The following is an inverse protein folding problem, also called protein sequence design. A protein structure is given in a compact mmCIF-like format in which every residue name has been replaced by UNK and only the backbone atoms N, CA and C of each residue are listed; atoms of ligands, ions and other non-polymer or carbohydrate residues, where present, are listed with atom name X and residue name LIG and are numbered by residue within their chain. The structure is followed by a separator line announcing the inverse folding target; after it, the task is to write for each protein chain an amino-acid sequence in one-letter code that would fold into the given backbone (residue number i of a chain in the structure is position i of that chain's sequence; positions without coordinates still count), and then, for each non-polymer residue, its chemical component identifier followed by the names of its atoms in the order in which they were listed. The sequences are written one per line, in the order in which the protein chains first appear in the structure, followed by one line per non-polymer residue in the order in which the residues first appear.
data_IF_830122743397
#
_entry.id   IF_830122743397
#
_cell.length_a   1.000
_cell.length_b   1.000
_cell.length_c   1.000
_cell.angle_alpha   90.00
_cell.angle_beta   90.00
_cell.angle_gamma   90.00
#
_symmetry.space_group_name_H-M   'P 1'
#
loop_
_entity.id
_entity.type
_entity.pdbx_description
1 polymer ?
#
# COMPACT_ATOMS: atom_id res chain seq x y z
N UNK A 1 -7.90 13.83 -0.38
CA UNK A 1 -6.81 13.38 -1.06
C UNK A 1 -6.45 12.15 -0.81
N UNK A 2 -6.03 10.88 -0.98
CA UNK A 2 -5.68 9.72 -0.90
C UNK A 2 -4.20 9.36 -0.13
N UNK A 3 -4.53 8.75 0.74
CA UNK A 3 -2.83 8.63 1.50
C UNK A 3 -2.74 7.04 1.94
N UNK A 4 -1.78 6.59 1.07
CA UNK A 4 -1.65 5.23 1.70
C UNK A 4 -0.70 5.32 2.97
N UNK A 5 -1.24 4.51 3.89
CA UNK A 5 -0.56 4.37 4.84
C UNK A 5 0.19 2.91 5.27
N UNK A 6 1.67 2.80 5.60
CA UNK A 6 2.53 1.86 6.13
C UNK A 6 2.25 1.77 8.01
N UNK A 7 1.55 0.17 8.29
CA UNK A 7 1.97 0.45 9.55
C UNK A 7 2.74 -1.04 9.85
N UNK A 8 3.26 -0.77 11.00
CA UNK A 8 3.88 -2.08 11.74
C UNK A 8 3.74 -2.52 13.27
N UNK A 9 3.66 -3.23 13.90
CA UNK A 9 3.50 -3.71 15.34
C UNK A 9 4.92 -3.56 15.77
N UNK A 10 4.92 -2.46 16.79
CA UNK A 10 6.57 -2.12 17.57
C UNK A 10 6.88 -3.02 18.15
N UNK A 11 6.57 -4.01 18.67
CA UNK A 11 6.85 -5.39 19.30
C UNK A 11 7.78 -6.44 18.43
N UNK A 12 7.77 -6.19 17.18
CA UNK A 12 8.81 -6.84 16.01
C UNK A 12 9.67 -5.83 15.82
N UNK A 13 10.52 -6.60 15.80
CA UNK A 13 12.20 -5.74 15.35
C UNK A 13 11.96 -5.58 13.66
N UNK A 14 11.79 -4.06 13.42
CA UNK A 14 12.17 -3.86 11.80
C UNK A 14 13.07 -3.35 11.39
N UNK A 15 14.29 -3.74 10.35
CA UNK A 15 15.42 -2.65 10.23
C UNK A 15 14.91 -1.54 9.57
N UNK A 16 14.72 -0.21 9.84
CA UNK A 16 13.94 0.65 9.41
C UNK A 16 15.54 1.43 8.41
N UNK A 17 15.34 1.37 7.15
CA UNK A 17 16.04 1.95 6.60
C UNK A 17 15.84 3.39 5.93
N UNK A 18 15.96 4.52 6.67
CA UNK A 18 15.78 5.49 6.33
C UNK A 18 16.86 6.19 4.63
N UNK A 19 16.10 6.37 3.84
CA UNK A 19 16.18 6.89 2.67
C UNK A 19 16.71 8.20 2.86
N UNK A 20 17.64 8.71 3.25
CA UNK A 20 18.30 10.39 3.20
C UNK A 20 19.19 10.49 2.14
N UNK A 21 18.35 11.62 1.05
CA UNK A 21 19.17 12.06 0.31
C UNK A 21 20.39 12.85 0.96
N UNK A 22 21.71 12.48 0.79
CA UNK A 22 22.95 12.92 0.67
C UNK A 22 23.24 13.47 2.45
N UNK A 23 24.70 13.25 2.97
CA UNK A 23 25.69 13.46 3.26
C UNK A 23 26.05 12.48 3.95
N UNK A 24 27.64 12.17 3.62
CA UNK A 24 28.83 11.47 4.70
C UNK A 24 28.92 11.01 6.19
N UNK A 25 28.68 10.38 6.42
CA UNK A 25 28.62 9.58 8.15
C UNK A 25 28.18 8.06 7.97
N UNK A 26 29.17 7.85 8.55
CA UNK A 26 29.20 5.99 9.10
C UNK A 26 27.43 5.25 9.86
N UNK A 27 27.17 4.21 9.26
CA UNK A 27 25.81 3.46 9.52
C UNK A 27 26.38 2.55 10.61
N UNK A 28 25.74 2.62 12.10
CA UNK A 28 26.27 1.35 12.81
C UNK A 28 24.74 1.22 12.89
N UNK A 29 25.07 -0.57 13.13
CA UNK A 29 23.65 -1.09 13.26
C UNK A 29 23.91 -1.94 14.89
N UNK A 30 23.20 -1.60 15.30
CA UNK A 30 23.14 -2.02 16.71
C UNK A 30 22.14 -3.54 17.02
N UNK A 31 23.04 -4.46 17.42
CA UNK A 31 22.64 -5.93 17.17
C UNK A 31 21.83 -6.32 19.34
N UNK A 32 20.62 -6.95 19.41
CA UNK A 32 20.10 -8.19 18.45
C UNK A 32 19.38 -8.82 19.42
N UNK A 33 18.19 -9.14 19.30
CA UNK A 33 17.92 -10.59 20.26
C UNK A 33 16.62 -11.48 19.53
N UNK A 34 16.81 -13.07 18.93
CA UNK A 34 15.36 -13.56 19.05
C UNK A 34 14.89 -13.73 16.89
N UNK A 35 15.71 -15.18 16.45
CA UNK A 35 15.16 -15.61 15.26
C UNK A 35 15.36 -14.08 14.09
N UNK A 36 16.34 -14.49 13.31
CA UNK A 36 16.47 -13.70 11.94
C UNK A 36 15.47 -14.14 10.72
N UNK A 37 14.23 -13.61 10.68
CA UNK A 37 13.23 -14.08 9.91
C UNK A 37 13.27 -12.72 9.25
N UNK A 38 13.08 -12.66 7.54
CA UNK A 38 12.89 -11.69 6.98
C UNK A 38 11.66 -11.12 6.77
N UNK A 39 11.37 -10.00 6.71
CA UNK A 39 9.99 -8.76 6.73
C UNK A 39 8.99 -9.27 6.26
N UNK A 40 7.91 -9.43 6.73
CA UNK A 40 6.95 -9.98 5.84
C UNK A 40 5.88 -8.53 5.34
N UNK A 41 5.59 -8.23 4.21
CA UNK A 41 5.42 -7.01 4.11
C UNK A 41 3.99 -7.23 2.85
N UNK A 42 2.62 -7.40 3.96
CA UNK A 42 1.34 -7.71 3.36
C UNK A 42 1.01 -6.58 2.57
N UNK A 43 0.24 -6.68 1.61
CA UNK A 43 0.07 -5.00 0.86
C UNK A 43 -1.43 -5.20 -0.15
N UNK A 44 -1.62 -3.93 -0.70
CA UNK A 44 -2.42 -3.58 -1.96
C UNK A 44 -1.60 -3.75 -2.64
N UNK A 45 -2.27 -3.52 -4.11
CA UNK A 45 -1.59 -3.69 -5.74
C UNK A 45 -1.07 -2.12 -5.63
N UNK A 46 0.37 -1.65 -5.57
CA UNK A 46 1.05 -0.10 -6.00
C UNK A 46 2.14 -0.35 -6.69
N UNK A 47 2.50 0.65 -7.60
CA UNK A 47 3.43 0.42 -8.71
C UNK A 47 4.32 0.73 -7.64
N UNK A 48 4.13 2.46 -6.75
CA UNK A 48 5.45 2.74 -6.29
C UNK A 48 6.21 1.69 -5.15
N UNK A 49 5.05 0.98 -4.27
CA UNK A 49 6.13 0.06 -3.56
C UNK A 49 6.51 -1.04 -3.77
N UNK A 50 5.84 -1.52 -5.26
CA UNK A 50 6.77 -2.85 -5.74
C UNK A 50 8.03 -2.18 -6.13
N UNK A 51 8.37 -0.69 -6.14
CA UNK A 51 9.52 -0.20 -6.74
C UNK A 51 10.37 -0.37 -5.45
N UNK A 52 9.76 -0.04 -4.29
CA UNK A 52 10.54 0.07 -2.92
C UNK A 52 10.72 -1.19 -2.46
N UNK A 53 9.92 -2.47 -2.55
CA UNK A 53 10.67 -3.19 -2.24
C UNK A 53 11.46 -4.27 -3.16
N UNK A 54 11.48 -3.42 -4.57
CA UNK A 54 12.50 -4.69 -5.43
C UNK A 54 14.23 -3.69 -4.88
N UNK A 55 13.98 -1.96 -4.15
CA UNK A 55 15.21 -1.36 -3.66
C UNK A 55 15.87 -2.29 -2.37
N UNK A 56 14.58 -2.81 -1.49
CA UNK A 56 14.92 -2.91 -0.44
C UNK A 56 15.88 -4.80 -0.65
N UNK A 57 15.34 -5.75 -1.71
CA UNK A 57 16.15 -6.95 -1.93
C UNK A 57 17.55 -6.39 -2.57
N UNK A 58 17.35 -5.63 -3.76
CA UNK A 58 18.64 -4.90 -3.85
C UNK A 58 19.79 -4.58 -2.79
N UNK A 59 19.47 -4.22 -1.68
CA UNK A 59 20.21 -3.77 -1.02
C UNK A 59 20.93 -4.54 -0.13
N UNK A 60 20.12 -5.45 -0.46
CA UNK A 60 19.77 -7.13 0.47
C UNK A 60 19.96 -7.35 1.70
N UNK A 61 18.34 -6.73 1.98
CA UNK A 61 16.89 -6.87 3.00
C UNK A 61 16.38 -8.09 2.53
N UNK A 62 16.07 -8.89 3.64
CA UNK A 62 15.46 -10.26 3.77
C UNK A 62 13.92 -9.47 3.18
N UNK A 63 13.51 -9.29 2.31
CA UNK A 63 11.90 -8.51 2.07
C UNK A 63 10.84 -9.66 1.50
N UNK A 64 9.91 -10.01 2.14
CA UNK A 64 9.05 -11.11 0.98
C UNK A 64 7.67 -9.91 1.35
N UNK A 65 7.21 -9.56 0.01
CA UNK A 65 6.05 -9.30 -0.30
C UNK A 65 4.87 -9.93 -0.36
N UNK A 66 3.67 -9.30 -0.20
CA UNK A 66 2.12 -10.40 -0.62
C UNK A 66 1.27 -9.49 -0.89
N UNK A 67 1.11 -9.68 -1.99
CA UNK A 67 0.16 -8.44 -2.46
C UNK A 67 -1.66 -9.19 -2.73
N UNK A 68 -2.28 -8.84 -1.80
CA UNK A 68 -3.22 -9.71 -1.21
C UNK A 68 -4.13 -8.82 -1.22
N UNK A 69 -4.36 -7.27 -0.80
CA UNK A 69 -5.20 -6.23 -1.08
C UNK A 69 -5.82 -5.79 0.58
N UNK A 70 -5.53 -4.07 0.37
CA UNK A 70 -5.63 -3.74 1.70
C UNK A 70 -6.33 -4.28 2.87
N UNK A 71 -7.64 -4.74 2.78
CA UNK A 71 -8.15 -5.21 4.15
C UNK A 71 -7.37 -6.81 4.55
N UNK A 72 -7.02 -7.78 3.75
CA UNK A 72 -6.80 -8.89 4.19
C UNK A 72 -4.93 -8.65 4.84
N UNK A 73 -4.18 -7.64 4.11
CA UNK A 73 -3.34 -6.93 4.37
C UNK A 73 -3.38 -6.34 6.20
N UNK A 74 -4.44 -5.86 6.39
CA UNK A 74 -4.69 -4.98 7.77
C UNK A 74 -4.84 -6.01 8.88
N UNK A 75 -5.65 -7.79 8.27
CA UNK A 75 -5.90 -8.36 8.76
C UNK A 75 -4.90 -9.48 9.44
N UNK A 76 -3.85 -9.63 8.59
CA UNK A 76 -2.73 -10.08 8.47
C UNK A 76 -1.80 -9.41 9.31
N UNK A 77 -1.65 -8.16 9.13
CA UNK A 77 -1.06 -7.52 10.83
C UNK A 77 -2.06 -7.80 12.12
N UNK A 78 -2.82 -7.38 12.40
CA UNK A 78 -4.02 -7.75 13.26
C UNK A 78 -3.35 -9.30 14.09
N UNK A 79 -2.89 -10.29 13.14
CA UNK A 79 -3.31 -11.94 13.51
C UNK A 79 -1.30 -11.89 13.82
N UNK A 80 -1.00 -11.08 13.61
CA UNK A 80 1.16 -11.20 13.74
C UNK A 80 1.78 -12.03 13.05
N UNK A 81 0.74 -12.02 11.28
CA UNK A 81 1.18 -12.97 10.63
C UNK A 81 2.04 -11.90 9.31
N UNK A 82 2.01 -10.85 9.68
CA UNK A 82 2.61 -9.89 8.55
C UNK A 82 3.43 -9.13 9.57
N UNK A 83 4.64 -8.13 9.12
CA UNK A 83 4.97 -7.35 10.11
C UNK A 83 4.73 -5.61 9.66
N UNK A 84 4.73 -5.99 8.30
CA UNK A 84 4.58 -4.60 7.84
C UNK A 84 2.81 -4.87 7.06
N UNK A 85 2.02 -3.66 7.07
CA UNK A 85 0.80 -3.77 6.42
C UNK A 85 0.57 -2.33 5.46
N UNK A 86 1.55 -2.07 4.23
CA UNK A 86 0.52 -1.41 3.49
C UNK A 86 -0.87 -1.20 2.54
N UNK A 87 -1.33 -0.10 3.15
CA UNK A 87 -2.80 0.18 3.09
C UNK A 87 -3.46 1.15 2.38
N UNK A 88 -4.54 1.23 1.79
CA UNK A 88 -5.17 2.62 1.10
C UNK A 88 -6.77 2.70 1.29
N UNK A 89 -7.34 1.72 2.41
CA UNK A 89 -8.57 1.90 2.50
C UNK A 89 -9.39 3.76 3.21
N UNK A 90 -10.47 3.46 2.39
CA UNK A 90 -11.15 4.57 2.21
C UNK A 90 -12.58 4.28 3.29
N UNK A 91 -12.72 5.08 4.30
CA UNK A 91 -13.87 4.99 5.27
C UNK A 91 -14.64 6.49 4.76
N UNK A 92 -15.72 5.54 4.44
CA UNK A 92 -17.08 6.75 3.43
C UNK A 92 -17.89 7.31 4.52
N UNK A 93 -18.03 6.24 5.95
CA UNK A 93 -18.74 7.00 7.20
C UNK A 93 -18.19 8.19 7.60
N UNK A 94 -16.88 8.10 8.02
CA UNK A 94 -15.77 9.35 8.59
C UNK A 94 -15.28 10.27 7.30
N UNK A 95 -15.29 9.87 6.37
CA UNK A 95 -14.13 10.54 5.04
C UNK A 95 -13.07 10.20 5.34
N UNK A 96 -12.35 9.71 6.16
CA UNK A 96 -10.75 9.63 6.36
C UNK A 96 -10.13 7.84 5.99
N UNK A 97 -8.66 8.44 4.93
CA UNK A 97 -8.08 7.17 5.22
C UNK A 97 -7.48 6.07 6.33
N UNK A 98 -7.78 5.09 6.03
CA UNK A 98 -6.76 3.86 7.01
C UNK A 98 -7.29 4.11 8.68
N UNK A 99 -7.33 4.77 8.81
CA UNK A 99 -7.52 5.02 10.69
C UNK A 99 -8.34 5.02 11.40
N UNK A 100 -10.12 4.59 10.40
CA UNK A 100 -10.87 4.12 11.49
C UNK A 100 -10.78 2.62 11.42
N UNK A 101 -9.98 1.96 10.42
CA UNK A 101 -9.78 0.29 10.44
C UNK A 101 -9.04 -0.03 11.53
N UNK A 102 -8.27 0.66 11.56
CA UNK A 102 -7.31 0.46 13.04
C UNK A 102 -7.66 -0.01 14.36
N UNK A 103 -9.10 1.12 14.36
CA UNK A 103 -9.87 0.85 15.61
C UNK A 103 -10.84 -0.66 15.62
N UNK A 104 -11.22 -0.36 14.27
CA UNK A 104 -12.32 -1.56 14.32
C UNK A 104 -11.43 -3.33 13.93
N UNK A 105 -10.26 -3.11 13.66
CA UNK A 105 -9.34 -4.67 13.39
C UNK A 105 -8.55 -4.85 14.92
N UNK A 106 -8.89 -3.45 16.59
CA UNK A 106 -8.15 -3.78 17.15
C UNK A 106 -6.90 -3.22 16.89
N UNK A 107 -6.50 -2.52 16.51
CA UNK A 107 -4.87 -2.29 16.24
C UNK A 107 -4.16 -0.98 16.30
N UNK A 108 -5.66 -0.52 17.09
CA UNK A 108 -5.18 1.48 17.75
C UNK A 108 -3.95 1.66 18.27
N UNK A 109 -4.19 0.92 19.30
CA UNK A 109 -2.21 0.89 20.58
C UNK A 109 -1.70 0.22 20.09
N UNK A 110 -1.97 -0.64 19.05
CA UNK A 110 -0.59 -1.94 18.72
C UNK A 110 -0.18 -1.90 17.51
N UNK A 111 -0.28 -0.64 16.75
CA UNK A 111 0.70 -0.41 15.42
C UNK A 111 1.12 0.70 15.59
N UNK A 112 1.95 1.74 14.71
CA UNK A 112 2.72 2.65 14.25
C UNK A 112 2.44 2.31 12.93
N UNK A 113 2.12 4.14 12.46
CA UNK A 113 2.74 4.40 10.93
C UNK A 113 4.07 5.09 10.70
N UNK A 114 4.24 4.48 10.04
CA UNK A 114 5.80 4.76 9.36
C UNK A 114 5.86 4.95 8.53
N UNK A 115 5.29 5.64 7.60
CA UNK A 115 5.33 6.67 6.43
C UNK A 115 3.77 6.63 5.50
N UNK A 116 4.00 6.94 4.71
CA UNK A 116 2.84 6.92 3.63
C UNK A 116 3.18 7.53 2.76
N UNK A 117 2.30 8.17 1.27
CA UNK A 117 2.61 8.29 0.24
C UNK A 117 1.53 9.25 -0.54
N UNK A 118 1.08 10.62 -0.98
CA UNK A 118 0.11 10.64 -1.45
C UNK A 118 -0.34 10.40 -3.03
N UNK A 119 -1.60 10.17 -2.88
CA UNK A 119 -2.03 9.69 -4.40
C UNK A 119 -3.24 10.38 -5.21
N UNK A 120 -3.36 10.57 -6.19
CA UNK A 120 -4.78 11.17 -6.76
C UNK A 120 -4.83 10.05 -7.77
N UNK A 121 -6.52 10.11 -7.25
CA UNK A 121 -7.43 9.11 -8.47
C UNK A 121 -8.02 9.93 -9.39
N UNK A 122 -7.69 9.16 -10.53
CA UNK A 122 -7.88 9.84 -12.05
C UNK A 122 -9.01 8.87 -12.67
N UNK A 123 -9.57 9.43 -14.05
CA UNK A 123 -10.45 9.13 -14.78
C UNK A 123 -9.21 8.78 -15.74
N UNK A 124 -9.18 7.91 -16.06
CA UNK A 124 -7.79 7.80 -17.41
C UNK A 124 -8.86 7.03 -18.52
N UNK A 125 -8.45 7.57 -19.65
CA UNK A 125 -9.14 7.54 -20.88
C UNK A 125 -8.13 7.16 -21.60
N UNK A 126 -8.69 6.62 -23.28
CA UNK A 126 -7.56 6.23 -24.66
C UNK A 126 -7.54 8.20 -24.90
N UNK A 127 -7.13 8.66 -25.38
CA UNK A 127 -6.71 10.11 -25.93
C UNK A 127 -7.77 9.92 -26.93
N UNK A 128 -8.04 9.13 -27.76
CA UNK A 128 -8.65 9.17 -28.86
C UNK A 128 -10.21 9.03 -28.70
N UNK A 129 -10.35 8.92 -27.39
CA UNK A 129 -12.10 8.96 -26.76
C UNK A 129 -12.74 10.01 -27.03
N UNK A 130 -12.52 11.25 -27.35
CA UNK A 130 -13.10 12.34 -27.67
C UNK A 130 -13.37 12.95 -26.20
N UNK A 131 -12.88 12.49 -25.16
CA UNK A 131 -13.39 13.39 -24.17
C UNK A 131 -12.45 14.42 -23.83
N UNK A 132 -13.44 15.72 -23.42
CA UNK A 132 -12.62 16.62 -23.06
C UNK A 132 -13.09 17.68 -21.70
N UNK A 133 -13.89 17.11 -21.25
CA UNK A 133 -14.49 17.53 -19.97
C UNK A 133 -15.24 15.94 -19.28
N UNK A 134 -14.91 16.19 -18.05
CA UNK A 134 -15.70 15.19 -16.86
C UNK A 134 -16.88 15.34 -17.22
N UNK A 135 -17.69 16.39 -17.29
CA UNK A 135 -19.44 16.37 -17.69
C UNK A 135 -19.27 15.42 -18.45
N UNK A 136 -18.85 15.63 -19.67
CA UNK A 136 -19.12 14.47 -20.92
C UNK A 136 -18.73 13.29 -20.58
N UNK A 137 -17.57 13.18 -19.89
CA UNK A 137 -17.16 11.50 -19.39
C UNK A 137 -18.44 11.00 -18.71
N UNK A 138 -18.61 11.96 -17.64
CA UNK A 138 -20.26 11.20 -16.88
C UNK A 138 -21.56 10.93 -18.04
N UNK A 139 -21.64 11.87 -18.37
CA UNK A 139 -22.99 11.71 -19.84
C UNK A 139 -22.99 10.31 -20.51
N UNK A 140 -21.49 9.98 -21.20
CA UNK A 140 -21.20 8.96 -22.22
C UNK A 140 -20.90 7.94 -21.00
N UNK A 141 -20.69 7.44 -19.86
CA UNK A 141 -20.78 6.98 -18.77
C UNK A 141 -22.67 6.55 -18.38
N UNK A 142 -22.99 7.68 -18.58
CA UNK A 142 -24.57 7.15 -18.11
C UNK A 142 -25.68 6.84 -19.48
N UNK A 143 -25.12 7.25 -20.60
CA UNK A 143 -25.28 6.66 -21.87
C UNK A 143 -25.35 5.72 -22.17
N UNK A 144 -24.09 5.26 -21.72
CA UNK A 144 -23.47 4.02 -22.21
C UNK A 144 -22.62 3.97 -23.67
N UNK A 145 -22.03 5.07 -23.95
CA UNK A 145 -21.30 5.67 -24.76
C UNK A 145 -19.51 4.96 -24.30
N UNK A 146 -19.78 4.92 -23.33
CA UNK A 146 -18.19 4.70 -22.53
C UNK A 146 -18.43 3.70 -21.26
N UNK A 147 -17.75 2.53 -21.88
CA UNK A 147 -17.60 1.87 -20.93
C UNK A 147 -16.60 2.08 -19.71
N UNK A 148 -16.70 2.05 -18.07
CA UNK A 148 -15.95 2.01 -16.82
C UNK A 148 -14.74 0.41 -16.79
N UNK A 149 -13.80 0.32 -17.12
CA UNK A 149 -12.96 -0.67 -17.57
C UNK A 149 -12.35 -0.60 -15.37
N UNK A 150 -13.16 -0.82 -14.55
CA UNK A 150 -11.82 -1.01 -13.21
C UNK A 150 -10.63 -2.21 -13.28
N UNK A 151 -9.81 -1.78 -13.68
CA UNK A 151 -8.65 -2.58 -13.83
C UNK A 151 -8.29 -3.39 -12.43
N UNK A 152 -9.25 -3.94 -11.54
CA UNK A 152 -8.49 -4.45 -10.25
C UNK A 152 -8.16 -5.99 -10.45
N UNK A 153 -6.89 -6.08 -11.83
CA UNK A 153 -7.33 -7.71 -12.18
C UNK A 153 -6.56 -8.35 -10.73
N UNK A 154 -6.65 -8.83 -10.42
CA UNK A 154 -6.59 -10.34 -9.73
C UNK A 154 -6.64 -11.23 -10.74
N UNK A 155 -5.24 -11.55 -11.38
CA UNK A 155 -5.49 -12.46 -12.86
C UNK A 155 -5.90 -13.82 -12.22
N UNK A 156 -7.48 -13.80 -12.46
CA UNK A 156 -7.77 -15.20 -11.83
C UNK A 156 -6.84 -16.52 -13.07
N UNK A 157 -6.88 -17.75 -12.19
CA UNK A 157 -6.62 -18.50 -13.46
C UNK A 157 -7.79 -19.01 -14.34
N UNK A 158 -7.69 -17.98 -15.69
CA UNK A 158 -8.47 -18.60 -16.82
C UNK A 158 -8.73 -17.42 -17.71
N UNK A 159 -7.95 -16.22 -17.99
CA UNK A 159 -7.81 -15.46 -18.84
C UNK A 159 -7.04 -15.64 -20.35
N UNK A 160 -7.45 -16.43 -21.41
CA UNK A 160 -6.45 -16.03 -22.33
C UNK A 160 -6.58 -14.95 -23.08
#
# INVERSE_FOLDING_TARGET
MQVSGVWRIPSKAIYTCEVQARGSGSLSVINAWGLKRGVVVAHSHDPLLSIILGRLVSRGIDVRGICIGSGLSLAMLSLGEADVSCTHLYDPESGIYNKPYLERLWLADGVEMIGGYMRQLVLAFRRDAGIDSLDQAFEGMTTGRYMVAMRNGVRGPGST
#
